data_IF_204707138216
#
_entry.id   IF_204707138216
#
_cell.length_a   1.000
_cell.length_b   1.000
_cell.length_c   1.000
_cell.angle_alpha   90.00
_cell.angle_beta   90.00
_cell.angle_gamma   90.00
#
_symmetry.space_group_name_H-M   'P 1'
#
loop_
_entity.id
_entity.type
_entity.pdbx_description
1 polymer ?
#
# COMPACT_ATOMS: atom_id res chain seq x y z
N UNK A 1 18.12 106.25 -15.09
CA UNK A 1 17.55 106.15 -16.25
C UNK A 1 17.27 104.33 -16.28
N UNK A 2 16.39 103.49 -17.13
CA UNK A 2 16.28 101.85 -16.31
C UNK A 2 17.68 101.08 -16.40
N UNK A 3 17.46 100.88 -15.16
CA UNK A 3 18.03 99.67 -14.55
C UNK A 3 17.72 98.22 -15.15
N UNK A 4 18.41 97.40 -15.93
CA UNK A 4 18.59 95.76 -16.06
C UNK A 4 18.58 94.58 -15.09
N UNK A 5 17.54 94.15 -14.74
CA UNK A 5 17.22 93.36 -13.77
C UNK A 5 17.87 91.95 -14.22
N UNK A 6 19.10 90.71 -14.42
CA UNK A 6 19.44 89.99 -14.81
C UNK A 6 18.81 89.01 -13.49
N UNK A 7 17.79 88.13 -14.13
CA UNK A 7 17.43 86.88 -13.21
C UNK A 7 18.26 85.95 -13.48
N UNK A 8 18.89 85.11 -13.07
CA UNK A 8 19.14 83.84 -12.72
C UNK A 8 18.08 82.95 -12.32
N UNK A 9 18.24 82.54 -13.29
CA UNK A 9 17.22 80.65 -13.26
C UNK A 9 18.55 79.33 -12.93
N UNK A 10 18.32 78.96 -11.67
CA UNK A 10 19.03 77.94 -11.29
C UNK A 10 17.85 76.64 -11.44
N UNK A 11 17.94 75.83 -12.37
CA UNK A 11 17.18 75.03 -12.68
C UNK A 11 17.96 73.42 -11.60
N UNK A 12 17.25 73.37 -10.52
CA UNK A 12 16.99 71.94 -9.56
C UNK A 12 16.60 70.86 -10.37
N UNK A 13 17.65 70.23 -11.02
CA UNK A 13 17.39 68.63 -11.50
C UNK A 13 17.44 67.56 -10.16
N UNK A 14 15.81 66.75 -10.35
CA UNK A 14 15.91 65.44 -9.38
C UNK A 14 16.57 64.62 -9.20
N UNK A 15 17.48 64.42 -8.39
CA UNK A 15 17.93 63.25 -8.00
C UNK A 15 16.87 62.04 -7.63
N UNK A 16 16.71 61.18 -8.55
CA UNK A 16 15.59 59.87 -8.89
C UNK A 16 16.72 58.93 -8.05
N UNK A 17 16.30 58.91 -6.42
CA UNK A 17 16.62 57.43 -6.13
C UNK A 17 15.97 56.15 -6.15
N UNK A 18 16.56 55.65 -7.11
CA UNK A 18 16.07 54.43 -7.39
C UNK A 18 16.13 53.17 -5.98
N UNK A 19 15.07 53.22 -5.65
CA UNK A 19 14.76 51.94 -4.49
C UNK A 19 15.08 50.76 -5.08
N UNK A 20 15.75 50.03 -5.34
CA UNK A 20 15.98 48.58 -5.72
C UNK A 20 15.63 47.52 -4.89
N UNK A 21 14.50 47.63 -4.56
CA UNK A 21 13.89 46.21 -4.00
C UNK A 21 14.24 44.94 -4.74
N UNK A 22 15.07 44.44 -3.94
CA UNK A 22 15.56 43.09 -4.08
C UNK A 22 14.52 42.29 -3.43
N UNK A 23 13.59 41.73 -4.60
CA UNK A 23 13.04 40.66 -4.12
C UNK A 23 13.90 39.46 -3.51
N UNK A 24 14.10 38.99 -2.59
CA UNK A 24 14.49 37.72 -2.20
C UNK A 24 12.85 36.68 -2.53
N UNK A 25 13.19 36.13 -3.89
CA UNK A 25 12.19 34.70 -3.80
C UNK A 25 13.30 34.09 -2.51
N UNK A 26 12.51 33.18 -1.80
CA UNK A 26 12.38 32.31 -0.86
C UNK A 26 11.83 31.04 -1.78
N UNK A 27 13.05 30.34 -2.70
CA UNK A 27 12.74 29.17 -3.59
C UNK A 27 12.20 28.57 -2.30
N UNK A 28 10.78 28.13 -2.03
CA UNK A 28 10.63 26.87 -1.35
C UNK A 28 10.73 25.47 -2.24
N UNK A 29 11.49 25.27 -1.76
CA UNK A 29 12.02 23.67 -2.53
C UNK A 29 10.63 23.18 -2.23
N UNK A 30 9.86 22.67 -3.19
CA UNK A 30 9.12 22.00 -3.04
C UNK A 30 9.29 20.27 -2.74
N UNK A 31 7.92 19.84 -1.62
CA UNK A 31 8.70 19.03 -0.81
C UNK A 31 8.76 17.61 -1.92
N UNK A 32 10.06 17.19 -1.20
CA UNK A 32 10.43 16.05 -2.74
C UNK A 32 10.23 14.72 -2.17
N UNK A 33 8.63 14.45 -2.35
CA UNK A 33 8.48 12.89 -2.12
C UNK A 33 9.37 11.47 -2.67
N UNK A 34 9.39 10.57 -1.95
CA UNK A 34 9.90 9.08 -2.13
C UNK A 34 9.26 9.16 -3.80
N UNK A 35 9.58 8.66 -4.86
CA UNK A 35 9.31 8.20 -6.04
C UNK A 35 8.21 7.23 -5.83
N UNK A 36 7.03 7.28 -6.62
CA UNK A 36 5.97 6.05 -6.89
C UNK A 36 5.59 6.18 -5.03
N UNK A 37 5.65 6.56 -4.70
CA UNK A 37 4.67 7.16 -3.07
C UNK A 37 3.77 7.56 -3.32
N UNK A 38 3.15 7.20 -2.27
CA UNK A 38 1.08 8.01 -2.39
C UNK A 38 0.94 8.43 -0.24
N UNK A 39 0.38 9.42 -0.45
CA UNK A 39 -0.28 9.39 0.60
C UNK A 39 -1.37 8.50 1.14
N UNK A 40 -1.78 8.01 2.78
CA UNK A 40 -2.55 7.49 2.81
C UNK A 40 -4.14 7.94 2.67
N UNK A 41 -5.53 7.02 2.25
CA UNK A 41 -6.56 7.68 1.64
C UNK A 41 -7.24 7.67 3.09
N UNK A 42 -7.79 9.57 3.12
CA UNK A 42 -8.38 10.32 3.88
C UNK A 42 -7.94 11.23 5.10
N UNK A 43 -6.47 10.38 5.01
CA UNK A 43 -5.98 10.95 6.42
C UNK A 43 -4.66 12.22 5.70
N UNK A 44 -4.83 13.56 6.01
CA UNK A 44 -3.66 14.46 5.49
C UNK A 44 -2.48 14.08 6.57
N UNK A 45 -1.17 14.39 5.74
CA UNK A 45 0.04 14.62 6.24
C UNK A 45 0.05 16.23 7.15
N UNK A 46 1.18 16.57 7.47
CA UNK A 46 1.47 17.93 8.33
C UNK A 46 1.90 18.61 6.89
N UNK A 47 1.50 19.60 6.75
CA UNK A 47 1.71 20.64 5.49
C UNK A 47 3.38 20.88 5.23
N UNK A 48 3.53 20.82 4.07
CA UNK A 48 4.93 20.75 3.92
C UNK A 48 5.94 19.60 4.22
N UNK A 49 5.57 18.09 4.70
CA UNK A 49 6.30 17.84 5.24
C UNK A 49 6.65 16.77 4.04
N UNK A 50 7.71 16.16 3.89
CA UNK A 50 8.22 15.03 2.74
C UNK A 50 8.00 13.54 3.44
N UNK A 51 7.11 13.04 2.42
CA UNK A 51 7.00 11.73 2.57
C UNK A 51 8.32 11.04 2.30
N UNK A 52 9.22 10.60 2.94
CA UNK A 52 10.79 9.98 3.00
C UNK A 52 10.74 8.75 3.22
N UNK A 53 9.33 7.80 3.58
CA UNK A 53 9.73 6.44 3.46
C UNK A 53 8.63 5.77 3.39
N UNK A 54 8.13 4.75 2.14
CA UNK A 54 6.82 4.15 2.04
C UNK A 54 6.73 2.73 1.94
N UNK A 55 6.43 2.01 2.52
CA UNK A 55 5.41 0.84 2.18
C UNK A 55 4.47 0.39 2.29
N UNK A 56 4.00 -0.59 1.56
CA UNK A 56 2.45 -0.85 1.79
C UNK A 56 2.70 -2.56 0.86
N UNK A 57 2.72 -3.50 1.82
CA UNK A 57 2.63 -4.24 1.46
C UNK A 57 1.01 -4.98 1.50
N UNK A 58 0.47 -5.58 0.62
CA UNK A 58 -1.11 -6.00 0.15
C UNK A 58 -1.74 -6.75 1.28
N UNK A 59 -1.08 -7.39 2.48
CA UNK A 59 -1.76 -7.94 3.42
C UNK A 59 -0.30 -8.32 4.66
N UNK A 60 -0.68 -7.51 5.82
CA UNK A 60 0.72 -8.01 7.00
C UNK A 60 -0.27 -8.25 8.56
N UNK A 61 0.75 -8.12 9.22
CA UNK A 61 0.32 -8.34 10.80
C UNK A 61 1.26 -7.11 11.51
N UNK A 62 0.25 -6.87 12.23
CA UNK A 62 0.73 -5.68 13.34
C UNK A 62 0.09 -5.69 14.82
N UNK A 63 1.11 -6.21 15.42
CA UNK A 63 1.15 -5.45 17.19
C UNK A 63 0.07 -4.02 17.43
N UNK A 64 -0.69 -3.81 17.77
CA UNK A 64 -1.18 -2.42 17.98
C UNK A 64 -0.75 -2.26 19.51
N UNK A 65 0.46 -1.44 19.91
CA UNK A 65 0.92 -1.26 20.74
C UNK A 65 -0.52 -0.10 22.09
N UNK A 66 -1.01 -1.10 22.83
CA UNK A 66 -2.08 -0.52 23.72
C UNK A 66 -1.85 0.25 25.04
N UNK A 67 -0.42 0.24 25.32
CA UNK A 67 0.02 0.38 26.78
C UNK A 67 1.50 0.50 26.77
N UNK A 68 2.13 0.92 27.66
CA UNK A 68 3.83 0.90 27.65
C UNK A 68 4.69 -0.56 27.30
N UNK A 69 5.91 -0.35 26.46
CA UNK A 69 6.56 -1.29 26.41
C UNK A 69 7.18 -2.07 27.54
N UNK A 70 6.90 -3.70 27.41
CA UNK A 70 7.42 -4.24 28.35
C UNK A 70 9.00 -4.78 27.90
N UNK A 71 9.20 -5.13 26.69
CA UNK A 71 10.66 -5.42 26.26
C UNK A 71 10.73 -4.74 24.75
N UNK A 72 11.88 -4.42 24.63
CA UNK A 72 12.17 -3.65 23.06
C UNK A 72 12.85 -4.69 22.15
N UNK A 73 12.55 -5.86 22.43
CA UNK A 73 13.29 -6.80 21.34
C UNK A 73 12.91 -8.55 21.87
N UNK A 74 11.74 -9.21 21.00
CA UNK A 74 10.85 -8.67 20.14
C UNK A 74 10.07 -7.30 20.72
N UNK A 75 9.30 -6.36 20.39
CA UNK A 75 8.89 -5.42 21.08
C UNK A 75 7.65 -5.86 21.84
N UNK A 76 7.31 -5.75 23.09
CA UNK A 76 6.28 -6.32 23.79
C UNK A 76 5.78 -5.00 24.68
N UNK A 77 4.45 -5.11 24.69
CA UNK A 77 3.47 -4.00 25.54
C UNK A 77 2.55 -4.79 26.91
N UNK A 78 2.36 -4.03 27.67
CA UNK A 78 1.61 -3.73 29.17
C UNK A 78 0.33 -4.47 28.43
N UNK A 79 -0.08 -3.72 27.31
CA UNK A 79 -1.41 -4.60 26.54
C UNK A 79 -1.19 -3.83 25.21
N UNK A 80 -1.53 -4.72 24.54
CA UNK A 80 -1.86 -4.60 22.74
C UNK A 80 -2.68 -5.65 22.24
N UNK A 81 -2.93 -5.76 21.27
CA UNK A 81 -4.09 -6.21 20.08
C UNK A 81 -3.29 -6.76 18.56
N UNK A 82 -3.31 -8.18 18.53
CA UNK A 82 -2.66 -8.67 16.97
C UNK A 82 -3.66 -7.61 16.37
N UNK A 83 -3.49 -7.32 15.26
CA UNK A 83 -4.23 -6.69 13.75
C UNK A 83 -4.07 -7.10 12.77
N UNK A 84 -4.70 -7.67 11.70
CA UNK A 84 -4.31 -8.39 10.03
C UNK A 84 -4.82 -7.67 9.07
N UNK A 85 -4.30 -7.33 7.93
CA UNK A 85 -5.16 -6.47 6.44
C UNK A 85 -4.14 -6.07 5.69
N UNK A 86 -4.18 -4.94 5.01
CA UNK A 86 -3.04 -4.09 4.57
C UNK A 86 -2.63 -3.31 5.21
N UNK A 87 -1.77 -3.17 5.85
CA UNK A 87 -0.35 -2.52 6.70
C UNK A 87 0.06 -1.70 5.84
N UNK A 88 0.09 -0.22 5.73
CA UNK A 88 0.67 1.06 5.01
C UNK A 88 1.79 1.41 6.05
N UNK A 89 2.90 1.31 5.51
CA UNK A 89 3.96 2.36 6.50
C UNK A 89 4.01 4.09 6.24
N UNK A 90 4.49 4.64 6.76
CA UNK A 90 4.47 6.07 6.09
C UNK A 90 5.72 7.09 6.89
N UNK A 91 6.79 7.29 6.03
CA UNK A 91 7.81 8.24 7.46
C UNK A 91 7.83 9.60 6.64
N UNK A 92 6.87 10.47 7.49
CA UNK A 92 7.01 11.95 7.20
C UNK A 92 8.30 12.97 8.12
N UNK A 93 9.32 13.50 7.06
CA UNK A 93 10.63 14.32 7.23
C UNK A 93 9.30 16.18 7.67
N UNK A 94 8.77 16.58 9.01
CA UNK A 94 8.71 17.61 9.03
C UNK A 94 8.92 18.61 8.22
N UNK A 95 9.12 20.10 8.01
CA UNK A 95 9.59 21.39 7.34
C UNK A 95 10.41 21.84 8.97
N UNK A 96 11.23 22.36 8.46
CA UNK A 96 12.35 23.04 8.97
C UNK A 96 11.90 24.30 10.33
N UNK A 97 12.32 24.04 11.47
CA UNK A 97 11.80 24.64 12.58
C UNK A 97 10.05 24.05 12.93
N UNK A 98 9.72 23.18 12.97
CA UNK A 98 8.72 22.71 13.39
C UNK A 98 8.82 21.48 14.50
N UNK A 99 8.34 21.67 15.70
CA UNK A 99 8.59 20.65 16.69
C UNK A 99 7.40 19.44 17.15
N UNK A 100 8.12 18.34 17.41
CA UNK A 100 7.35 17.10 17.14
C UNK A 100 6.40 17.62 17.96
N UNK A 101 6.11 18.36 18.95
CA UNK A 101 4.55 18.62 19.93
C UNK A 101 3.72 19.20 19.08
N UNK A 102 4.17 20.29 18.27
CA UNK A 102 3.38 21.08 16.95
C UNK A 102 2.65 19.59 15.83
N UNK A 103 3.64 18.84 15.88
CA UNK A 103 3.41 17.82 14.47
C UNK A 103 2.33 16.66 15.07
N UNK A 104 2.61 16.33 16.63
CA UNK A 104 1.66 15.67 17.23
C UNK A 104 0.60 16.11 17.14
N UNK A 105 0.39 17.27 17.76
CA UNK A 105 -1.16 17.98 18.03
C UNK A 105 -1.60 18.69 17.00
N UNK A 106 -1.48 18.38 15.58
CA UNK A 106 -1.93 18.22 14.28
C UNK A 106 -2.51 16.90 14.18
N UNK A 107 -1.91 15.32 14.22
CA UNK A 107 -2.54 14.47 14.16
C UNK A 107 -3.85 14.33 15.35
N UNK A 108 -3.39 14.81 16.45
CA UNK A 108 -4.88 14.95 17.70
C UNK A 108 -5.67 15.39 16.52
N UNK A 109 -5.72 16.32 16.20
CA UNK A 109 -6.68 17.03 15.67
C UNK A 109 -7.49 16.48 13.98
N UNK A 110 -5.99 16.18 13.31
CA UNK A 110 -7.04 14.94 11.80
C UNK A 110 -7.85 13.67 12.46
N UNK A 111 -7.07 13.20 13.66
CA UNK A 111 -8.16 12.28 14.55
C UNK A 111 -9.20 12.21 15.04
N UNK A 112 -9.97 13.29 15.53
CA UNK A 112 -10.49 14.33 15.72
C UNK A 112 -11.29 14.78 14.57
N UNK A 113 -10.93 15.64 13.19
CA UNK A 113 -11.61 15.34 12.49
C UNK A 113 -12.02 14.29 11.20
N UNK A 114 -11.47 13.31 11.41
CA UNK A 114 -11.84 11.91 10.94
C UNK A 114 -12.64 10.92 12.07
N UNK A 115 -12.81 11.53 12.83
CA UNK A 115 -13.72 10.64 13.99
C UNK A 115 -13.45 9.60 14.19
N UNK A 116 -11.70 9.61 14.28
CA UNK A 116 -10.88 8.43 14.85
C UNK A 116 -11.13 8.11 16.25
N UNK A 117 -11.56 7.03 16.96
CA UNK A 117 -11.70 7.19 18.88
C UNK A 117 -10.12 6.75 18.75
N UNK A 118 -9.47 7.24 19.90
CA UNK A 118 -8.22 7.38 20.50
C UNK A 118 -8.26 6.20 21.34
N UNK A 119 -7.56 4.79 21.12
CA UNK A 119 -7.30 3.79 21.73
C UNK A 119 -6.60 3.87 22.98
N UNK A 120 -5.03 4.55 22.24
CA UNK A 120 -3.89 4.36 23.38
C UNK A 120 -2.87 6.12 23.37
N UNK A 121 -2.78 6.87 23.56
CA UNK A 121 -1.90 7.85 23.74
C UNK A 121 -0.41 7.81 24.65
N UNK A 122 0.36 8.44 24.10
CA UNK A 122 1.48 8.67 24.96
C UNK A 122 2.28 10.23 24.96
N UNK A 123 2.11 11.01 25.72
CA UNK A 123 2.96 12.12 25.48
C UNK A 123 4.54 12.02 25.60
N UNK A 124 5.48 13.01 25.57
CA UNK A 124 6.39 13.39 25.72
C UNK A 124 6.62 13.05 27.47
N UNK A 125 8.22 12.60 27.56
CA UNK A 125 8.09 12.58 29.17
C UNK A 125 7.40 11.76 30.00
N UNK A 126 6.41 10.60 29.13
CA UNK A 126 5.84 9.49 29.67
C UNK A 126 6.26 8.20 29.86
N UNK A 127 6.62 7.54 30.46
CA UNK A 127 7.29 6.35 30.50
C UNK A 127 6.71 5.38 29.44
N UNK A 128 7.74 4.51 28.63
CA UNK A 128 8.03 4.01 27.63
C UNK A 128 8.28 4.08 26.61
N UNK A 129 9.32 3.41 26.16
CA UNK A 129 10.18 3.63 24.97
C UNK A 129 10.29 2.91 23.98
N UNK A 130 9.26 3.65 22.79
CA UNK A 130 8.71 3.18 21.63
C UNK A 130 9.65 3.17 20.76
N UNK A 131 10.61 3.66 20.51
CA UNK A 131 11.94 3.56 19.64
C UNK A 131 11.96 2.25 18.87
N UNK A 132 12.37 1.27 19.50
CA UNK A 132 12.41 -0.12 18.69
C UNK A 132 11.44 -0.70 18.05
N UNK A 133 10.17 -0.28 18.44
CA UNK A 133 9.09 -0.36 17.45
C UNK A 133 8.93 0.20 16.28
N UNK A 134 9.43 1.33 16.21
CA UNK A 134 9.40 1.99 14.85
C UNK A 134 10.88 1.94 14.18
N UNK A 135 12.24 1.19 14.71
CA UNK A 135 12.97 1.12 13.92
C UNK A 135 12.59 0.08 12.91
N UNK A 136 11.88 -0.96 13.47
CA UNK A 136 11.27 -2.18 12.28
C UNK A 136 10.77 -1.91 10.96
N UNK A 137 9.78 -0.47 11.46
CA UNK A 137 9.26 -0.42 10.41
C UNK A 137 10.20 0.80 9.27
N UNK A 138 11.52 1.68 10.04
CA UNK A 138 12.42 2.23 9.51
C UNK A 138 13.18 1.27 8.45
N UNK A 139 13.47 -0.24 9.53
CA UNK A 139 14.25 -1.46 8.51
C UNK A 139 13.41 -1.83 6.82
N UNK A 140 12.36 -1.96 7.27
CA UNK A 140 11.60 -2.18 6.08
C UNK A 140 11.88 -1.16 4.76
N UNK A 141 11.56 0.25 5.25
CA UNK A 141 11.74 0.44 4.49
C UNK A 141 12.80 1.96 3.71
N UNK A 142 14.05 1.22 3.49
CA UNK A 142 15.46 1.89 3.54
C UNK A 142 15.29 2.70 4.38
N UNK A 143 15.10 3.20 5.52
CA UNK A 143 15.47 4.13 6.57
C UNK A 143 16.25 3.29 8.01
N UNK A 144 16.50 2.02 7.48
CA UNK A 144 16.74 1.13 8.78
C UNK A 144 17.62 1.52 9.58
N UNK A 145 18.61 2.17 9.64
CA UNK A 145 19.83 3.29 10.25
C UNK A 145 19.34 4.14 10.61
N UNK A 146 18.44 5.23 10.37
CA UNK A 146 17.84 6.68 10.48
C UNK A 146 17.66 7.30 11.48
N UNK A 147 16.93 5.86 12.42
CA UNK A 147 16.23 6.86 13.20
C UNK A 147 16.72 6.50 14.72
N UNK A 148 18.14 7.63 15.53
CA UNK A 148 18.09 7.83 16.45
C UNK A 148 17.36 8.80 17.41
N UNK A 149 16.22 8.13 18.46
CA UNK A 149 15.13 8.55 18.37
C UNK A 149 15.61 9.62 19.83
N UNK A 150 14.93 11.10 20.11
CA UNK A 150 15.07 11.48 20.95
C UNK A 150 13.69 11.17 22.13
N UNK A 151 14.41 9.81 23.25
CA UNK A 151 13.30 9.26 24.23
C UNK A 151 12.56 10.03 24.94
N UNK A 152 13.01 11.56 25.22
CA UNK A 152 12.83 12.40 26.20
C UNK A 152 11.34 13.02 25.39
N UNK A 153 11.22 13.32 24.17
CA UNK A 153 10.44 13.75 23.33
C UNK A 153 9.55 12.93 22.40
N UNK A 154 9.54 11.53 22.56
CA UNK A 154 8.89 10.82 21.57
C UNK A 154 7.32 10.77 22.25
N UNK A 155 6.16 10.63 21.28
CA UNK A 155 5.25 10.62 21.64
C UNK A 155 4.20 9.52 20.53
N UNK A 156 3.17 9.00 20.90
CA UNK A 156 2.08 7.60 20.42
C UNK A 156 1.36 8.30 20.59
N UNK A 157 0.42 8.00 19.40
CA UNK A 157 -1.36 8.00 19.37
C UNK A 157 -1.71 6.74 18.47
N UNK A 158 -2.56 6.10 19.24
CA UNK A 158 -3.07 4.76 18.68
C UNK A 158 -4.42 4.53 18.50
N UNK A 159 -5.27 4.77 17.24
CA UNK A 159 -6.50 5.07 17.16
C UNK A 159 -7.38 4.37 16.18
N UNK A 160 -8.45 4.22 16.43
CA UNK A 160 -9.30 2.99 16.09
C UNK A 160 -10.33 3.91 14.97
N UNK A 161 -10.74 3.67 13.54
CA UNK A 161 -12.50 4.04 12.66
C UNK A 161 -13.41 3.92 13.64
N UNK A 162 -14.39 4.06 13.47
CA UNK A 162 -15.64 3.73 13.86
C UNK A 162 -16.66 2.92 12.79
N UNK A 163 -16.15 2.70 11.87
CA UNK A 163 -16.70 1.74 10.73
C UNK A 163 -16.68 0.17 11.28
N UNK A 164 -17.51 -0.38 10.80
CA UNK A 164 -18.39 -2.24 10.87
C UNK A 164 -16.81 -2.46 10.92
N UNK A 165 -15.84 -2.14 9.85
CA UNK A 165 -14.85 -3.00 9.74
C UNK A 165 -13.77 -2.37 9.66
N UNK A 166 -13.17 -1.69 11.17
CA UNK A 166 -12.19 -0.24 11.51
C UNK A 166 -10.99 -0.83 10.66
N UNK A 167 -10.72 0.16 10.37
CA UNK A 167 -9.00 0.77 9.84
C UNK A 167 -8.55 1.51 11.48
N UNK A 168 -7.06 0.99 11.93
CA UNK A 168 -6.31 1.12 12.78
C UNK A 168 -5.35 1.92 12.61
N UNK A 169 -4.92 3.19 13.12
CA UNK A 169 -3.78 4.25 12.93
C UNK A 169 -2.77 4.48 14.11
N UNK A 170 -1.77 4.13 13.73
CA UNK A 170 -0.87 4.13 14.41
C UNK A 170 0.41 5.73 13.75
N UNK A 171 0.16 6.85 15.08
CA UNK A 171 1.20 7.74 14.85
C UNK A 171 2.45 8.12 15.98
N UNK A 172 3.81 7.58 15.04
CA UNK A 172 4.46 8.08 16.27
C UNK A 172 5.46 9.38 15.94
N UNK A 173 5.62 10.19 16.79
CA UNK A 173 6.18 11.49 16.35
C UNK A 173 7.06 11.55 17.28
N UNK A 174 8.62 11.81 16.93
CA UNK A 174 9.65 11.92 17.71
C UNK A 174 10.61 13.25 17.05
N UNK A 175 11.94 13.68 17.70
CA UNK A 175 13.15 14.24 16.62
C UNK A 175 14.12 13.44 16.56
N UNK A 176 14.43 13.51 15.66
CA UNK A 176 15.78 12.96 14.83
C UNK A 176 16.83 13.21 15.48
N UNK A 177 17.52 12.63 16.31
CA UNK A 177 19.25 12.72 17.21
C UNK A 177 20.21 12.19 16.48
N UNK A 178 20.40 11.21 16.05
CA UNK A 178 22.00 10.56 15.46
C UNK A 178 20.99 9.36 14.70
N UNK A 179 22.73 8.90 13.95
CA UNK A 179 22.01 7.38 12.91
C UNK A 179 22.73 7.89 11.80
N UNK A 180 22.62 6.78 11.09
CA UNK A 180 22.40 6.87 9.56
C UNK A 180 22.24 7.25 8.68
N UNK A 181 22.29 8.40 7.68
CA UNK A 181 21.40 8.82 7.31
C UNK A 181 21.80 8.48 5.07
N UNK A 182 20.43 8.14 4.98
CA UNK A 182 20.82 7.88 3.21
C UNK A 182 21.37 9.25 2.39
N UNK A 183 22.15 8.78 1.53
CA UNK A 183 22.55 10.06 0.80
C UNK A 183 21.69 10.75 -0.20
N UNK A 184 20.51 10.03 -0.45
CA UNK A 184 19.24 10.95 -0.72
C UNK A 184 18.54 12.00 0.12
N UNK A 185 18.83 11.76 1.27
CA UNK A 185 18.58 12.75 2.88
C UNK A 185 19.21 13.55 3.23
N UNK A 186 20.61 13.18 2.67
CA UNK A 186 21.58 14.01 3.31
C UNK A 186 21.82 15.71 3.16
N UNK A 187 21.36 15.89 4.10
CA UNK A 187 21.37 17.89 4.15
C UNK A 187 20.04 18.13 4.95
N UNK A 188 19.06 17.24 4.39
CA UNK A 188 17.62 17.29 4.73
C UNK A 188 17.23 16.92 6.15
N UNK A 189 17.69 15.81 6.51
CA UNK A 189 17.45 15.15 7.89
C UNK A 189 18.54 15.78 8.69
N UNK A 190 18.17 16.73 9.83
CA UNK A 190 19.13 16.89 10.71
C UNK A 190 19.25 17.12 11.41
N UNK A 191 19.68 17.10 13.14
CA UNK A 191 19.38 16.97 14.51
C UNK A 191 18.37 18.02 14.64
N UNK A 192 17.70 17.34 15.89
CA UNK A 192 16.20 18.12 15.99
C UNK A 192 15.42 18.23 14.68
N UNK A 193 15.12 17.98 13.90
CA UNK A 193 14.35 17.52 12.81
C UNK A 193 13.06 16.81 13.29
N UNK A 194 11.72 16.92 13.30
CA UNK A 194 10.96 16.54 13.74
C UNK A 194 10.13 15.50 12.72
N UNK A 195 9.72 14.39 12.89
CA UNK A 195 9.80 13.43 12.02
C UNK A 195 8.47 12.42 12.69
N UNK A 196 7.31 12.21 11.45
CA UNK A 196 6.49 11.31 11.87
C UNK A 196 6.14 10.57 11.67
N UNK A 197 6.66 9.04 11.92
CA UNK A 197 6.15 7.53 11.60
C UNK A 197 3.96 7.12 11.49
N UNK A 198 3.89 7.11 10.63
CA UNK A 198 2.57 6.51 10.42
C UNK A 198 2.02 4.97 9.97
N UNK A 199 1.31 4.55 10.75
CA UNK A 199 1.04 3.21 10.19
C UNK A 199 -0.51 2.89 10.18
N UNK A 200 -0.99 2.83 8.74
CA UNK A 200 -2.38 2.68 8.54
C UNK A 200 -2.67 0.80 8.36
N UNK A 201 -3.29 0.41 9.33
CA UNK A 201 -3.87 -1.07 8.90
C UNK A 201 -5.31 -1.20 8.41
N UNK A 202 -5.81 -1.66 7.25
CA UNK A 202 -6.56 -1.60 6.70
C UNK A 202 -7.21 -2.74 6.85
N UNK A 203 -8.65 -3.15 6.99
CA UNK A 203 -9.26 -4.41 7.36
C UNK A 203 -8.91 -4.78 5.64
N UNK A 204 -8.57 -5.64 5.53
CA UNK A 204 -8.27 -6.46 4.10
C UNK A 204 -8.63 -7.95 3.83
N UNK A 205 -8.96 -8.66 3.35
CA UNK A 205 -9.24 -10.09 3.70
C UNK A 205 -7.91 -11.07 3.01
N UNK A 206 -6.75 -11.36 3.73
CA UNK A 206 -5.84 -11.76 2.83
C UNK A 206 -6.07 -12.80 1.60
N UNK A 207 -6.01 -12.43 0.39
CA UNK A 207 -5.64 -13.68 -0.79
C UNK A 207 -5.19 -14.54 -0.48
N UNK A 208 -5.72 -15.87 -0.02
CA UNK A 208 -5.52 -17.22 0.03
C UNK A 208 -5.26 -17.72 -1.56
N UNK A 209 -3.83 -17.05 -1.47
CA UNK A 209 -3.14 -17.64 -3.05
C UNK A 209 -2.55 -18.95 -2.46
N UNK A 210 -2.42 -19.77 -1.67
CA UNK A 210 -2.14 -21.02 -1.39
C UNK A 210 -3.72 -21.42 -1.79
N UNK A 211 -4.37 -21.41 -2.25
CA UNK A 211 -5.73 -22.19 -3.12
C UNK A 211 -5.28 -23.38 -3.52
N UNK A 212 -5.27 -24.35 -2.91
CA UNK A 212 -5.11 -25.30 -3.26
C UNK A 212 -6.52 -25.25 -3.14
N UNK A 213 -7.48 -25.56 -3.53
CA UNK A 213 -8.82 -25.35 -3.56
C UNK A 213 -9.24 -26.69 -4.02
N UNK A 214 -9.71 -27.37 -2.58
CA UNK A 214 -9.60 -29.42 -2.63
C UNK A 214 -11.12 -29.16 -3.26
N UNK A 215 -11.61 -30.62 -3.58
CA UNK A 215 -12.88 -31.14 -3.98
C UNK A 215 -13.93 -30.56 -3.57
N UNK A 216 -14.30 -30.38 -2.20
CA UNK A 216 -15.23 -30.40 -0.96
C UNK A 216 -15.69 -28.64 -1.52
N UNK A 217 -14.28 -27.76 -1.54
CA UNK A 217 -14.29 -26.21 -1.79
C UNK A 217 -14.67 -25.68 -2.71
N UNK A 218 -14.42 -26.95 -3.88
CA UNK A 218 -14.70 -26.47 -5.33
C UNK A 218 -16.61 -26.75 -5.38
N UNK A 219 -16.85 -27.74 -4.93
CA UNK A 219 -17.99 -28.14 -4.69
C UNK A 219 -19.20 -27.24 -4.26
N UNK A 220 -18.45 -26.56 -2.95
CA UNK A 220 -19.50 -25.78 -2.26
C UNK A 220 -19.40 -24.20 -2.98
N UNK A 221 -18.71 -23.62 -3.45
CA UNK A 221 -18.02 -22.73 -4.18
C UNK A 221 -19.08 -22.78 -5.76
N UNK A 222 -19.30 -23.57 -6.11
CA UNK A 222 -20.16 -23.92 -7.45
C UNK A 222 -21.35 -23.96 -6.98
N UNK A 223 -22.25 -24.65 -5.62
CA UNK A 223 -23.23 -24.87 -5.43
C UNK A 223 -23.85 -22.84 -5.06
N UNK A 224 -22.73 -22.50 -4.62
CA UNK A 224 -23.30 -20.94 -3.48
C UNK A 224 -23.35 -19.82 -4.73
N UNK A 225 -22.35 -20.04 -5.77
CA UNK A 225 -22.29 -18.49 -7.34
C UNK A 225 -22.19 -19.09 -7.96
N UNK A 226 -22.36 -20.98 -8.71
CA UNK A 226 -22.78 -21.05 -9.77
C UNK A 226 -21.00 -21.71 -10.34
N UNK A 227 -19.98 -20.78 -9.83
CA UNK A 227 -18.68 -21.13 -10.33
C UNK A 227 -17.68 -21.07 -9.32
N UNK A 228 -16.36 -21.67 -9.96
CA UNK A 228 -15.15 -21.56 -8.94
C UNK A 228 -13.81 -21.16 -9.47
N UNK A 229 -13.29 -19.88 -8.93
CA UNK A 229 -11.93 -19.98 -9.77
C UNK A 229 -10.35 -20.15 -9.62
N UNK A 230 -9.54 -20.84 -10.51
CA UNK A 230 -8.51 -21.77 -9.98
C UNK A 230 -7.72 -21.11 -10.96
N UNK A 231 -6.56 -20.83 -9.40
CA UNK A 231 -5.53 -20.61 -9.58
C UNK A 231 -4.24 -21.09 -9.98
N UNK A 232 -4.42 -22.18 -9.44
CA UNK A 232 -3.37 -23.84 -9.43
C UNK A 232 -3.36 -24.88 -10.94
N UNK A 233 -3.65 -24.06 -12.04
CA UNK A 233 -3.24 -24.13 -13.20
C UNK A 233 -2.97 -23.35 -14.01
N UNK A 234 -1.38 -24.00 -14.05
CA UNK A 234 -0.09 -23.61 -14.80
C UNK A 234 -0.23 -23.88 -16.13
N UNK A 235 0.79 -22.47 -17.18
CA UNK A 235 1.37 -22.73 -18.38
C UNK A 235 2.51 -21.73 -18.10
N UNK A 236 3.24 -22.33 -19.19
CA UNK A 236 4.33 -21.24 -19.61
C UNK A 236 3.54 -20.21 -20.40
N UNK A 237 4.42 -18.89 -20.68
CA UNK A 237 4.24 -17.50 -21.27
C UNK A 237 3.77 -18.05 -23.04
N UNK A 238 2.93 -17.43 -23.29
CA UNK A 238 2.06 -17.74 -24.88
C UNK A 238 2.15 -19.27 -25.19
N UNK A 239 2.30 -20.56 -24.21
CA UNK A 239 2.03 -21.35 -24.37
C UNK A 239 0.48 -22.21 -23.73
N UNK A 240 0.00 -23.16 -24.41
CA UNK A 240 -1.30 -23.76 -23.57
C UNK A 240 -1.65 -24.97 -23.19
N UNK A 241 0.01 -25.61 -22.82
CA UNK A 241 0.36 -27.26 -22.46
C UNK A 241 0.31 -26.93 -21.06
N UNK A 242 -0.69 -27.63 -20.36
CA UNK A 242 -0.64 -27.79 -18.91
C UNK A 242 0.68 -28.32 -18.21
N UNK A 243 0.83 -27.15 -17.25
CA UNK A 243 2.08 -27.92 -16.78
C UNK A 243 2.19 -28.20 -15.54
N UNK A 244 3.28 -29.26 -14.96
CA UNK A 244 3.56 -30.53 -14.12
C UNK A 244 2.62 -30.04 -12.49
N UNK A 245 3.01 -29.09 -12.58
CA UNK A 245 2.84 -28.35 -11.23
C UNK A 245 1.52 -27.79 -11.18
N UNK A 246 0.49 -28.25 -12.03
CA UNK A 246 -1.19 -28.16 -11.92
C UNK A 246 -1.83 -29.48 -11.29
N UNK A 247 -1.35 -31.16 -11.48
CA UNK A 247 -1.24 -31.74 -11.05
C UNK A 247 -2.06 -32.00 -9.71
N UNK A 248 -2.34 -31.46 -8.71
CA UNK A 248 -2.95 -31.70 -7.54
C UNK A 248 -4.08 -31.03 -8.17
N UNK A 249 -4.56 -29.94 -8.56
CA UNK A 249 -5.35 -28.77 -8.73
C UNK A 249 -6.54 -29.85 -9.59
N UNK A 250 -5.90 -30.66 -10.70
CA UNK A 250 -6.39 -31.46 -11.75
C UNK A 250 -7.12 -32.62 -11.01
N UNK A 251 -6.72 -32.97 -10.18
CA UNK A 251 -6.56 -34.07 -8.98
C UNK A 251 -7.83 -34.18 -8.23
N UNK A 252 -7.66 -32.56 -7.67
CA UNK A 252 -9.24 -32.39 -6.79
C UNK A 252 -10.44 -32.16 -7.75
N UNK A 253 -9.63 -31.43 -8.84
CA UNK A 253 -11.59 -31.58 -10.12
C UNK A 253 -12.21 -33.11 -10.70
N UNK A 254 -10.82 -34.08 -10.86
CA UNK A 254 -11.15 -35.00 -11.29
C UNK A 254 -12.16 -35.74 -9.94
N UNK A 255 -11.75 -35.95 -8.69
CA UNK A 255 -12.52 -36.03 -7.62
C UNK A 255 -13.62 -35.58 -7.32
N UNK A 256 -13.84 -34.38 -7.59
CA UNK A 256 -15.15 -33.40 -7.62
C UNK A 256 -16.43 -34.39 -8.77
N UNK A 257 -15.89 -33.86 -10.24
CA UNK A 257 -16.16 -34.75 -10.79
C UNK A 257 -16.91 -35.89 -10.60
N UNK A 258 -16.26 -37.03 -10.09
CA UNK A 258 -16.18 -38.28 -9.80
C UNK A 258 -17.08 -38.26 -8.39
N UNK A 259 -17.35 -37.52 -7.50
CA UNK A 259 -18.13 -38.02 -6.42
C UNK A 259 -19.80 -37.19 -7.19
N UNK A 260 -19.54 -36.14 -8.06
CA UNK A 260 -20.61 -35.52 -8.33
C UNK A 260 -21.27 -35.93 -9.89
N UNK A 261 -22.05 -37.29 -9.87
CA UNK A 261 -21.88 -37.71 -11.60
C UNK A 261 -22.84 -36.91 -12.27
N UNK A 262 -23.77 -36.24 -11.75
CA UNK A 262 -24.53 -35.59 -12.50
C UNK A 262 -24.02 -33.99 -13.11
N UNK A 263 -22.96 -33.92 -12.32
CA UNK A 263 -21.96 -32.43 -12.29
C UNK A 263 -21.54 -32.35 -13.64
N UNK A 264 -21.90 -30.80 -14.63
CA UNK A 264 -21.51 -30.36 -16.25
C UNK A 264 -20.61 -29.33 -15.99
N UNK A 265 -20.01 -29.46 -16.36
CA UNK A 265 -18.94 -27.70 -16.18
C UNK A 265 -18.51 -27.62 -17.49
N UNK A 266 -18.24 -25.89 -17.22
CA UNK A 266 -17.53 -25.47 -18.42
C UNK A 266 -16.68 -24.83 -17.78
N UNK A 267 -15.21 -25.99 -18.65
CA UNK A 267 -13.66 -24.99 -18.34
C UNK A 267 -13.88 -23.17 -18.90
N UNK A 268 -13.22 -22.46 -18.00
CA UNK A 268 -13.22 -21.09 -18.67
C UNK A 268 -11.77 -20.46 -18.39
N UNK A 269 -10.97 -20.23 -19.64
CA UNK A 269 -9.56 -19.68 -19.48
C UNK A 269 -9.93 -17.99 -19.37
N UNK A 270 -9.10 -17.43 -18.51
CA UNK A 270 -8.94 -15.93 -18.78
C UNK A 270 -7.07 -15.95 -18.85
N UNK A 271 -7.26 -14.48 -19.17
CA UNK A 271 -5.97 -13.75 -19.50
C UNK A 271 -6.19 -12.36 -18.92
N UNK A 272 -5.15 -11.76 -18.64
CA UNK A 272 -4.35 -10.16 -18.40
C UNK A 272 -4.45 -9.21 -19.99
N UNK A 273 -4.70 -8.40 -19.66
CA UNK A 273 -4.72 -7.30 -21.11
C UNK A 273 -3.34 -7.38 -21.73
N UNK A 274 -1.92 -8.50 -21.47
CA UNK A 274 -0.95 -8.45 -22.34
C UNK A 274 -1.07 -9.10 -23.52
N UNK A 275 -0.84 -8.17 -24.74
CA UNK A 275 -1.03 -8.73 -26.00
C UNK A 275 -2.20 -8.23 -26.91
N UNK A 276 -2.54 -8.91 -27.93
CA UNK A 276 -4.00 -8.55 -28.77
C UNK A 276 -4.94 -9.30 -28.84
N UNK A 277 -6.20 -8.77 -28.14
CA UNK A 277 -7.53 -9.24 -27.91
C UNK A 277 -8.00 -10.64 -28.20
N UNK A 278 -7.79 -10.56 -29.53
CA UNK A 278 -8.18 -11.75 -30.41
C UNK A 278 -7.10 -12.83 -30.15
N UNK A 279 -5.92 -12.73 -30.08
CA UNK A 279 -4.78 -13.77 -29.45
C UNK A 279 -5.30 -14.51 -28.31
N UNK A 280 -5.27 -13.23 -27.19
CA UNK A 280 -5.49 -13.36 -25.66
C UNK A 280 -7.12 -14.38 -25.96
N UNK A 281 -8.18 -14.30 -26.82
CA UNK A 281 -9.05 -14.99 -26.67
C UNK A 281 -8.86 -16.40 -27.24
N UNK A 282 -8.21 -16.77 -27.97
CA UNK A 282 -7.65 -17.90 -28.43
C UNK A 282 -6.48 -18.96 -27.56
N UNK A 283 -6.00 -17.83 -27.12
CA UNK A 283 -5.12 -18.71 -26.09
C UNK A 283 -5.75 -18.92 -24.62
N UNK A 284 -6.69 -18.17 -24.27
CA UNK A 284 -7.68 -18.50 -23.15
C UNK A 284 -8.12 -19.92 -23.57
N UNK A 285 -8.90 -20.17 -24.93
CA UNK A 285 -9.84 -20.74 -25.10
C UNK A 285 -8.99 -22.49 -25.39
N UNK A 286 -8.17 -22.32 -26.50
CA UNK A 286 -6.51 -23.20 -26.07
C UNK A 286 -6.38 -23.94 -24.96
N UNK A 287 -6.01 -23.14 -23.82
CA UNK A 287 -5.63 -23.52 -22.43
C UNK A 287 -6.50 -24.28 -21.48
N UNK A 288 -8.01 -23.88 -21.70
CA UNK A 288 -9.44 -24.36 -21.38
C UNK A 288 -9.39 -25.99 -22.02
N UNK A 289 -9.43 -25.72 -23.42
CA UNK A 289 -8.97 -27.11 -23.81
C UNK A 289 -7.96 -27.81 -23.46
N UNK A 290 -6.73 -27.73 -23.37
CA UNK A 290 -6.10 -28.72 -22.75
C UNK A 290 -5.88 -28.78 -21.17
N UNK A 291 -6.68 -28.21 -20.40
CA UNK A 291 -7.11 -28.44 -19.13
C UNK A 291 -8.37 -30.03 -19.37
N UNK A 292 -9.75 -29.50 -19.96
CA UNK A 292 -10.42 -31.01 -20.40
C UNK A 292 -9.92 -31.67 -21.03
N UNK A 293 -8.90 -31.96 -22.02
CA UNK A 293 -7.94 -33.03 -22.70
C UNK A 293 -7.30 -33.74 -21.34
N UNK A 294 -6.78 -32.71 -20.72
CA UNK A 294 -5.88 -33.80 -19.31
C UNK A 294 -7.25 -34.48 -18.49
N UNK A 295 -8.04 -33.90 -17.78
CA UNK A 295 -9.25 -34.24 -17.12
C UNK A 295 -9.70 -35.73 -18.04
N UNK A 296 -9.80 -35.42 -19.52
CA UNK A 296 -10.60 -36.93 -19.62
C UNK A 296 -9.53 -37.96 -19.99
N UNK A 297 -8.20 -37.54 -20.30
CA UNK A 297 -7.43 -38.61 -20.84
C UNK A 297 -7.04 -39.09 -19.67
N UNK A 298 -6.12 -38.28 -19.17
CA UNK A 298 -5.93 -39.10 -17.77
C UNK A 298 -6.47 -39.57 -16.31
N UNK A 299 -7.61 -38.89 -16.31
CA UNK A 299 -8.23 -38.77 -14.96
C UNK A 299 -9.78 -39.79 -15.46
N UNK A 300 -9.97 -39.56 -16.71
CA UNK A 300 -11.05 -40.85 -17.01
C UNK A 300 -12.52 -40.06 -16.90
N UNK A 301 -12.52 -38.44 -17.05
CA UNK A 301 -13.90 -37.90 -17.12
C UNK A 301 -14.54 -37.73 -18.53
N UNK A 302 -16.05 -37.88 -18.51
CA UNK A 302 -16.38 -38.26 -19.33
C UNK A 302 -16.39 -37.13 -20.36
N UNK A 303 -16.34 -37.02 -21.49
CA UNK A 303 -15.72 -36.33 -22.16
C UNK A 303 -17.31 -35.07 -22.53
N UNK A 304 -18.66 -35.49 -22.35
CA UNK A 304 -20.13 -34.96 -22.13
C UNK A 304 -20.14 -33.62 -21.46
N UNK A 305 -19.13 -34.00 -20.17
CA UNK A 305 -19.31 -33.58 -18.69
C UNK A 305 -18.71 -31.92 -18.97
N UNK A 306 -17.76 -32.02 -19.87
CA UNK A 306 -16.07 -31.10 -20.42
C UNK A 306 -16.77 -30.09 -21.15
N UNK A 307 -16.65 -28.67 -21.02
CA UNK A 307 -16.76 -28.00 -22.78
C UNK A 307 -15.27 -27.50 -21.93
N UNK A 308 -15.02 -26.05 -23.16
CA UNK A 308 -13.69 -25.43 -23.29
C UNK A 308 -14.15 -24.33 -23.85
N UNK A 309 -14.35 -23.37 -22.95
CA UNK A 309 -14.47 -21.95 -23.38
C UNK A 309 -13.44 -20.83 -22.93
N UNK A 310 -13.11 -19.93 -24.01
CA UNK A 310 -12.37 -18.97 -23.76
C UNK A 310 -12.72 -17.91 -23.52
N UNK A 311 -12.21 -16.91 -22.79
CA UNK A 311 -13.50 -15.60 -22.24
C UNK A 311 -11.76 -14.25 -22.56
N UNK A 312 -10.71 -14.51 -22.48
CA UNK A 312 -9.61 -14.22 -22.65
C UNK A 312 -9.17 -12.65 -22.06
N UNK A 313 -9.57 -11.19 -22.39
CA UNK A 313 -9.22 -10.39 -20.87
C UNK A 313 -10.81 -9.95 -21.12
N UNK A 314 -11.67 -10.42 -21.66
CA UNK A 314 -13.03 -10.05 -21.65
C UNK A 314 -13.79 -9.71 -19.90
N UNK A 315 -13.28 -10.64 -19.11
CA UNK A 315 -13.95 -10.73 -17.46
C UNK A 315 -12.40 -10.50 -16.84
N UNK A 316 -11.97 -9.40 -16.47
CA UNK A 316 -11.30 -8.56 -15.49
C UNK A 316 -11.72 -9.32 -14.67
N UNK A 317 -11.22 -9.78 -13.20
CA UNK A 317 -11.45 -9.53 -11.61
C UNK A 317 -10.75 -8.55 -10.95
N UNK A 318 -9.67 -8.10 -11.45
CA UNK A 318 -8.83 -7.24 -11.11
C UNK A 318 -8.58 -6.39 -11.62
N UNK A 319 -7.97 -4.94 -11.68
CA UNK A 319 -7.15 -3.98 -12.48
C UNK A 319 -5.81 -4.56 -13.07
N UNK A 320 -6.05 -4.28 -14.13
CA UNK A 320 -4.84 -4.89 -15.18
C UNK A 320 -3.03 -4.09 -14.78
N UNK A 321 -3.65 -2.59 -14.05
CA UNK A 321 -2.31 -1.83 -13.88
C UNK A 321 -1.27 -2.39 -13.56
N UNK A 322 -1.50 -3.15 -12.85
CA UNK A 322 -0.34 -3.93 -11.69
C UNK A 322 -0.16 -5.46 -11.39
N UNK A 323 0.90 -6.16 -11.89
CA UNK A 323 0.96 -7.42 -11.77
C UNK A 323 0.12 -8.11 -11.02
N UNK A 324 -0.26 -7.85 -10.22
CA UNK A 324 -0.90 -8.38 -8.93
C UNK A 324 -2.25 -8.70 -9.32
N UNK A 325 -2.73 -7.48 -10.27
CA UNK A 325 -4.34 -7.59 -10.60
C UNK A 325 -4.11 -8.54 -11.56
N UNK A 326 -2.77 -8.20 -12.57
CA UNK A 326 -2.76 -9.26 -13.93
C UNK A 326 -2.76 -10.57 -13.82
N UNK A 327 -1.83 -10.95 -12.72
CA UNK A 327 -1.86 -12.66 -11.98
C UNK A 327 -3.22 -13.28 -11.78
N UNK A 328 -3.93 -12.26 -11.20
CA UNK A 328 -5.68 -12.45 -10.67
C UNK A 328 -6.55 -12.76 -12.32
N UNK A 329 -6.40 -12.24 -13.22
CA UNK A 329 -6.76 -12.24 -14.06
C UNK A 329 -6.31 -13.49 -14.58
N UNK A 330 -5.26 -14.23 -15.06
CA UNK A 330 -4.63 -15.05 -15.41
C UNK A 330 -5.18 -16.21 -14.70
N UNK A 331 -6.59 -16.94 -14.94
CA UNK A 331 -6.72 -18.03 -14.34
C UNK A 331 -7.88 -18.77 -15.12
N UNK A 332 -8.15 -20.10 -14.91
CA UNK A 332 -9.58 -20.47 -15.27
C UNK A 332 -10.47 -20.38 -14.29
N UNK A 333 -11.76 -20.61 -14.52
CA UNK A 333 -12.93 -20.95 -13.81
C UNK A 333 -13.62 -21.92 -14.25
N UNK A 334 -13.90 -23.74 -13.26
CA UNK A 334 -15.02 -23.88 -13.12
C UNK A 334 -16.37 -23.61 -13.01
N UNK A 335 -17.33 -22.95 -14.29
CA UNK A 335 -18.67 -22.75 -13.89
C UNK A 335 -19.55 -23.85 -14.31
N UNK A 336 -20.46 -24.31 -13.07
CA UNK A 336 -21.57 -24.85 -13.85
C UNK A 336 -22.60 -24.97 -14.88
N UNK A 337 -22.81 -25.89 -15.84
CA UNK A 337 -23.62 -25.86 -17.08
C UNK A 337 -24.72 -25.78 -16.88
#
# INVERSE_FOLDING_TARGET
>A
MRVASCVLSRTLKPILAACVFGSVAVLISAAQDLPNSKDPAGMKRYEGSELIGYRAPQFDEYLLPLGPPTSPSPPTYEKSKPVEGQVSYYTYLAPAGRSPAELFRNYEQEFQRLGIEVQYKKNAGQRGWFGPTFDKIASDTDLSQILGYDEADERLLVGKSRDTNPSYYVVFVTAYKDGVIPERLAGRVTKGRALAQLVVISPDVMEKKMTFVNADDMKQAIHDSGKVALYGLYFDTDKDAVKSESQPTLTEIAKLLKSEPSLRLHVVGHTDNQGKPDYNLDLSRRRAASVVGELTTKYGIAANRLDAFGCGLYSPVASNEAEVGRAKNRRVELVQW
#
